data_IF_306405177356
#
_entry.id   IF_306405177356
#
_cell.length_a   1.000
_cell.length_b   1.000
_cell.length_c   1.000
_cell.angle_alpha   90.00
_cell.angle_beta   90.00
_cell.angle_gamma   90.00
#
_symmetry.space_group_name_H-M   'P 1'
#
loop_
_entity.id
_entity.type
_entity.pdbx_description
1 polymer ?
#
# COMPACT_ATOMS: atom_id res chain seq x y z
N UNK A 1 -2.36 -2.36 23.14
CA UNK A 1 -3.53 -1.51 22.76
C UNK A 1 -2.86 -0.47 22.25
N UNK A 2 -4.59 0.39 22.40
CA UNK A 2 -3.79 1.82 22.17
C UNK A 2 -3.17 2.29 22.85
N UNK A 3 -3.25 2.38 24.12
CA UNK A 3 -2.03 3.06 25.15
C UNK A 3 -0.73 2.34 25.15
N UNK A 4 -0.70 1.60 24.03
CA UNK A 4 1.00 1.35 23.86
C UNK A 4 1.57 1.43 22.43
N UNK A 5 0.52 2.36 21.74
CA UNK A 5 1.48 3.12 20.47
C UNK A 5 2.35 4.03 20.72
N UNK A 6 3.47 4.07 20.02
CA UNK A 6 4.56 4.99 20.45
C UNK A 6 5.12 5.52 18.75
N UNK A 7 4.35 6.11 18.12
CA UNK A 7 4.27 6.23 16.76
C UNK A 7 5.32 7.52 16.30
N UNK A 8 6.17 8.14 17.06
CA UNK A 8 7.07 9.07 16.89
C UNK A 8 8.48 8.49 17.09
N UNK A 9 7.92 7.22 17.55
CA UNK A 9 9.66 6.79 17.88
C UNK A 9 10.08 5.83 16.72
N UNK A 10 8.79 6.36 15.71
CA UNK A 10 9.05 5.12 14.25
C UNK A 10 8.83 5.74 13.08
N UNK A 11 10.57 5.24 12.37
CA UNK A 11 10.36 5.79 11.14
C UNK A 11 9.73 5.16 10.33
N UNK A 12 9.06 5.60 9.53
CA UNK A 12 7.38 4.47 8.81
C UNK A 12 8.04 5.25 7.66
N UNK A 13 7.85 3.45 6.80
CA UNK A 13 7.91 3.35 5.35
C UNK A 13 7.10 4.08 4.86
N UNK A 14 5.87 4.69 4.56
CA UNK A 14 5.19 5.05 3.76
C UNK A 14 5.97 7.30 3.79
N UNK A 15 6.26 7.43 5.19
CA UNK A 15 6.52 8.83 5.49
C UNK A 15 7.96 8.97 4.37
N UNK A 16 8.90 7.89 4.93
CA UNK A 16 10.13 8.28 4.56
C UNK A 16 10.43 7.98 2.94
N UNK A 17 9.01 7.33 2.08
CA UNK A 17 8.94 7.15 0.64
C UNK A 17 8.64 8.44 -0.12
N UNK A 18 7.55 9.11 0.71
CA UNK A 18 6.92 10.16 0.21
C UNK A 18 7.49 11.78 0.24
N UNK A 19 8.99 11.26 1.33
CA UNK A 19 9.44 12.92 1.13
C UNK A 19 10.71 12.90 0.02
N UNK A 20 11.47 11.86 0.29
CA UNK A 20 12.38 11.79 -1.42
C UNK A 20 11.20 11.84 -2.21
N UNK A 21 10.42 10.96 -2.94
CA UNK A 21 9.24 11.82 -3.78
C UNK A 21 9.00 13.30 -3.78
N UNK A 22 8.55 13.95 -2.83
CA UNK A 22 8.76 15.50 -2.67
C UNK A 22 9.88 16.35 -3.45
N UNK A 23 10.69 15.75 -2.76
CA UNK A 23 12.15 16.17 -2.85
C UNK A 23 12.11 15.81 -4.45
N UNK A 24 12.41 14.97 -5.29
CA UNK A 24 12.51 14.65 -6.83
C UNK A 24 11.25 15.92 -7.39
N UNK A 25 10.31 15.71 -6.84
CA UNK A 25 8.97 16.84 -7.67
C UNK A 25 9.65 18.08 -7.72
N UNK A 26 10.11 18.62 -6.45
CA UNK A 26 10.67 20.07 -6.35
C UNK A 26 11.76 20.17 -7.26
N UNK A 27 12.73 19.18 -7.00
CA UNK A 27 13.93 19.43 -8.15
C UNK A 27 13.45 19.50 -9.64
N UNK A 28 12.61 18.94 -10.29
CA UNK A 28 11.80 18.78 -11.28
C UNK A 28 10.95 20.06 -11.48
N UNK A 29 10.39 20.91 -10.79
CA UNK A 29 10.05 22.47 -10.43
C UNK A 29 10.97 23.26 -10.90
N UNK A 30 11.82 23.09 -10.05
CA UNK A 30 13.47 24.21 -10.00
C UNK A 30 13.87 23.86 -11.40
N UNK A 31 14.07 22.64 -12.02
CA UNK A 31 14.70 23.28 -13.31
C UNK A 31 13.94 23.64 -14.43
N UNK A 32 12.27 22.95 -14.40
CA UNK A 32 11.47 24.28 -15.04
C UNK A 32 11.62 25.50 -15.35
N UNK A 33 11.72 25.72 -13.90
CA UNK A 33 12.19 27.01 -13.67
C UNK A 33 13.58 27.91 -14.30
N UNK A 34 14.41 26.91 -14.79
CA UNK A 34 15.77 26.74 -14.83
C UNK A 34 16.67 27.75 -13.44
N UNK A 35 16.37 27.21 -12.55
CA UNK A 35 17.35 26.97 -11.02
C UNK A 35 17.76 25.91 -10.79
N UNK A 36 18.72 25.71 -11.59
CA UNK A 36 19.80 25.19 -11.36
C UNK A 36 20.30 24.58 -10.63
N UNK A 37 20.73 25.51 -9.24
CA UNK A 37 21.24 25.00 -8.24
C UNK A 37 20.51 24.36 -7.00
N UNK A 38 18.96 24.73 -7.15
CA UNK A 38 17.55 24.63 -5.91
C UNK A 38 17.76 22.92 -7.09
N UNK A 39 17.57 22.91 -8.12
CA UNK A 39 17.37 21.77 -8.73
C UNK A 39 18.17 20.34 -7.98
N UNK A 40 19.34 21.05 -8.25
CA UNK A 40 20.96 20.15 -8.18
C UNK A 40 20.70 19.95 -6.29
N UNK A 41 20.40 20.64 -5.90
CA UNK A 41 19.98 20.28 -4.21
C UNK A 41 19.06 19.35 -3.87
N UNK A 42 17.95 19.45 -4.72
CA UNK A 42 16.87 18.26 -3.95
C UNK A 42 16.82 17.11 -4.48
N UNK A 43 17.65 17.26 -5.85
CA UNK A 43 17.73 16.01 -6.64
C UNK A 43 19.09 14.98 -5.34
N UNK A 44 19.77 15.49 -4.82
CA UNK A 44 21.02 15.52 -3.65
C UNK A 44 20.20 14.72 -2.75
N UNK A 45 19.44 15.35 -2.48
CA UNK A 45 18.63 14.89 -1.00
C UNK A 45 17.79 14.03 -1.11
N UNK A 46 16.84 13.96 -2.63
CA UNK A 46 16.06 12.88 -2.76
C UNK A 46 16.90 11.41 -2.78
N UNK A 47 18.00 11.50 -3.73
CA UNK A 47 19.05 9.95 -3.68
C UNK A 47 19.27 9.45 -2.34
N UNK A 48 19.90 10.64 -1.12
CA UNK A 48 20.48 10.34 0.04
C UNK A 48 19.37 9.64 0.54
N UNK A 49 18.13 10.22 0.59
CA UNK A 49 17.10 9.41 1.03
C UNK A 49 16.39 8.20 0.79
N UNK A 50 16.53 8.26 -0.55
CA UNK A 50 16.15 6.98 -1.07
C UNK A 50 16.80 5.75 -0.63
N UNK A 51 18.42 6.03 -0.47
CA UNK A 51 19.66 5.32 -0.44
C UNK A 51 19.16 4.71 1.51
N UNK A 52 18.73 5.75 1.85
CA UNK A 52 18.65 5.75 3.09
C UNK A 52 17.44 4.80 3.57
N UNK A 53 16.25 4.66 2.94
CA UNK A 53 15.22 3.66 2.55
C UNK A 53 15.31 2.44 2.29
N UNK A 54 16.31 2.41 1.30
CA UNK A 54 16.22 1.11 0.70
C UNK A 54 17.54 0.03 2.14
N UNK A 55 18.10 0.57 2.43
CA UNK A 55 19.31 0.20 3.78
C UNK A 55 18.54 0.15 4.99
N UNK A 56 17.65 1.31 5.68
CA UNK A 56 17.67 1.37 7.45
C UNK A 56 16.20 0.59 7.20
N UNK A 57 15.21 0.84 6.14
CA UNK A 57 14.04 0.50 6.33
C UNK A 57 13.86 -1.43 5.63
N UNK A 58 14.81 -1.73 5.12
CA UNK A 58 14.99 -2.82 4.38
C UNK A 58 15.26 -3.90 5.59
N UNK A 59 14.50 -4.94 5.50
CA UNK A 59 14.44 -6.33 6.88
C UNK A 59 14.92 -7.46 5.63
N UNK A 60 16.07 -7.69 6.40
CA UNK A 60 16.46 -8.91 5.19
C UNK A 60 16.00 -10.29 6.08
N UNK A 61 15.18 -10.05 7.36
CA UNK A 61 14.80 -11.88 7.55
C UNK A 61 13.39 -11.60 7.14
N UNK A 62 13.00 -10.80 6.90
CA UNK A 62 11.35 -10.28 6.64
C UNK A 62 11.06 -10.38 4.96
N UNK A 63 11.96 -10.21 4.20
CA UNK A 63 12.40 -9.98 2.70
C UNK A 63 11.50 -8.73 2.55
N UNK A 64 11.42 -7.60 3.56
CA UNK A 64 9.94 -7.03 2.94
C UNK A 64 10.93 -5.09 3.37
N UNK A 65 9.98 -4.31 3.64
CA UNK A 65 10.34 -2.92 4.01
C UNK A 65 9.58 -2.81 5.29
N UNK A 66 10.37 -2.43 6.33
CA UNK A 66 9.84 -2.75 7.37
C UNK A 66 9.62 -1.63 8.45
N UNK A 67 8.87 -0.54 9.00
CA UNK A 67 9.10 0.61 9.89
C UNK A 67 10.17 -0.17 11.10
N UNK A 68 11.05 1.35 11.12
CA UNK A 68 11.94 1.22 11.86
C UNK A 68 11.93 1.61 13.59
N UNK A 69 12.19 0.91 14.33
CA UNK A 69 11.93 1.63 16.01
C UNK A 69 13.59 2.55 16.09
N UNK A 70 13.65 3.85 16.23
CA UNK A 70 14.81 4.59 16.20
C UNK A 70 15.20 4.60 17.63
N UNK A 71 14.45 4.46 18.55
CA UNK A 71 14.58 4.34 19.94
C UNK A 71 15.68 2.83 20.42
N UNK A 72 14.54 2.05 19.97
CA UNK A 72 15.33 0.88 20.07
C UNK A 72 16.42 0.26 19.44
N UNK A 73 16.93 1.18 17.88
CA UNK A 73 17.86 0.69 17.17
C UNK A 73 17.63 -0.25 16.29
N UNK A 74 15.95 -0.97 16.07
CA UNK A 74 15.55 -2.51 15.23
C UNK A 74 14.44 -2.26 14.44
N UNK A 75 14.47 -3.09 13.44
CA UNK A 75 13.00 -2.49 12.67
C UNK A 75 11.52 -3.14 14.07
N UNK A 76 10.62 -3.01 13.48
CA UNK A 76 9.38 -3.88 14.13
C UNK A 76 8.71 -5.36 13.54
N UNK A 77 8.48 -5.62 14.42
CA UNK A 77 7.83 -7.27 13.87
C UNK A 77 6.77 -7.16 13.23
N UNK A 78 6.48 -5.92 12.52
CA UNK A 78 4.90 -5.87 11.92
C UNK A 78 4.79 -5.78 10.53
N UNK A 79 4.64 -6.97 9.48
CA UNK A 79 4.59 -6.09 8.00
C UNK A 79 3.23 -5.78 7.89
N UNK A 80 3.43 -4.93 6.82
CA UNK A 80 2.05 -4.19 7.14
C UNK A 80 2.12 -3.73 5.13
N UNK A 81 1.17 -3.29 4.65
CA UNK A 81 0.97 -3.18 3.12
C UNK A 81 1.65 -2.00 3.02
N UNK A 82 2.56 -0.98 3.51
CA UNK A 82 3.27 -0.42 3.60
C UNK A 82 4.67 -0.95 2.61
N UNK A 83 5.42 -2.23 2.78
CA UNK A 83 6.14 -2.58 2.25
C UNK A 83 6.13 -2.22 0.45
N UNK A 84 5.28 -2.27 -0.02
CA UNK A 84 4.75 -1.57 -1.47
C UNK A 84 4.98 -0.07 -2.01
N UNK A 85 4.79 0.53 -1.31
CA UNK A 85 5.69 1.81 -1.17
C UNK A 85 6.98 2.22 -1.47
N UNK A 86 7.80 1.67 -1.39
CA UNK A 86 8.89 1.93 -2.17
C UNK A 86 9.19 1.49 -3.53
N UNK A 87 8.52 0.56 -3.81
CA UNK A 87 7.92 -0.33 -5.50
C UNK A 87 6.72 1.09 -5.89
N UNK A 88 5.85 1.29 -5.85
CA UNK A 88 4.87 2.27 -5.83
C UNK A 88 5.95 3.55 -6.14
N UNK A 89 6.54 3.70 -5.51
CA UNK A 89 7.29 5.15 -5.98
C UNK A 89 8.66 5.10 -7.00
N UNK A 90 9.06 3.60 -7.34
CA UNK A 90 10.04 3.11 -8.09
C UNK A 90 11.57 3.40 -7.51
N UNK A 91 11.85 3.18 -6.13
CA UNK A 91 12.36 3.54 -5.00
C UNK A 91 12.96 2.34 -4.81
N UNK A 92 12.40 1.09 -5.21
CA UNK A 92 13.44 -0.24 -4.77
C UNK A 92 14.15 -0.87 -6.12
N UNK A 93 15.00 -1.85 -5.38
CA UNK A 93 15.72 -2.19 -6.26
C UNK A 93 14.76 -3.18 -6.58
N UNK A 94 15.52 -3.48 -7.93
CA UNK A 94 14.70 -5.02 -8.36
C UNK A 94 15.18 -6.20 -7.62
N UNK A 95 15.94 -6.58 -6.85
CA UNK A 95 16.01 -7.30 -6.22
C UNK A 95 14.97 -7.15 -4.71
N UNK A 96 14.92 -6.82 -4.34
CA UNK A 96 13.97 -6.01 -3.02
C UNK A 96 12.83 -5.74 -3.55
N UNK A 97 12.40 -6.07 -4.59
CA UNK A 97 10.75 -6.21 -5.72
C UNK A 97 10.71 -7.77 -5.46
N UNK A 98 11.49 -8.24 -6.32
CA UNK A 98 11.51 -9.62 -6.28
C UNK A 98 10.93 -10.31 -5.00
N UNK A 99 11.88 -9.89 -4.00
CA UNK A 99 11.12 -10.24 -2.72
C UNK A 99 10.28 -10.05 -2.04
N UNK A 100 9.23 -8.55 -2.25
CA UNK A 100 8.53 -8.04 -1.76
C UNK A 100 6.86 -8.82 -2.89
N UNK A 101 7.70 -9.05 -3.62
CA UNK A 101 6.65 -9.66 -5.04
C UNK A 101 6.27 -10.77 -4.13
N UNK A 102 7.21 -12.12 -3.23
CA UNK A 102 6.98 -12.93 -3.07
C UNK A 102 6.63 -12.55 -1.62
N UNK A 103 6.89 -12.24 -0.81
CA UNK A 103 6.54 -11.87 0.71
C UNK A 103 4.68 -11.42 0.53
N UNK A 104 4.23 -10.38 -0.34
CA UNK A 104 2.89 -9.88 -0.54
C UNK A 104 2.34 -11.05 -0.52
N UNK A 105 2.64 -11.85 -1.43
CA UNK A 105 1.59 -13.10 -2.64
C UNK A 105 1.90 -14.21 -1.06
N UNK A 106 2.92 -14.57 0.07
CA UNK A 106 2.94 -15.68 1.11
C UNK A 106 1.79 -14.94 1.86
N UNK A 107 2.17 -13.46 2.42
CA UNK A 107 1.45 -13.17 3.93
C UNK A 107 0.74 -11.67 3.90
N UNK A 108 0.61 -11.43 2.85
CA UNK A 108 -0.53 -10.09 2.73
C UNK A 108 -1.78 -10.10 1.40
N UNK A 109 -1.26 -11.36 0.47
CA UNK A 109 -2.35 -11.11 -0.57
C UNK A 109 -3.42 -12.44 0.33
N UNK A 110 -5.12 -11.73 0.00
CA UNK A 110 -5.74 -12.75 0.71
C UNK A 110 -6.90 -12.64 -0.10
N UNK A 111 -8.60 -13.56 -0.24
CA UNK A 111 -9.34 -13.92 -0.93
C UNK A 111 -9.60 -13.03 -1.78
N UNK A 112 -9.73 -11.42 -1.13
CA UNK A 112 -10.42 -10.55 -1.32
C UNK A 112 -9.49 -9.18 -1.56
N UNK A 113 -8.28 -9.58 -2.03
CA UNK A 113 -7.30 -8.28 -1.86
C UNK A 113 -6.24 -8.41 -1.29
N UNK A 114 -5.44 -7.37 -0.44
CA UNK A 114 -4.32 -7.15 0.40
C UNK A 114 -4.53 -6.67 1.89
N UNK A 115 -4.42 -7.54 2.71
CA UNK A 115 -4.62 -7.03 3.88
C UNK A 115 -3.64 -5.92 4.94
N UNK A 116 -4.18 -5.07 5.54
CA UNK A 116 -3.71 -4.12 6.12
C UNK A 116 -1.77 -4.17 6.68
N UNK A 117 -2.12 -5.13 7.29
CA UNK A 117 -0.91 -5.90 8.60
C UNK A 117 -1.18 -7.13 8.69
N UNK A 118 -0.35 -8.63 9.01
CA UNK A 118 -0.45 -9.71 9.24
C UNK A 118 -0.81 -9.37 11.17
N UNK A 119 -1.37 -8.32 11.37
CA UNK A 119 -1.59 -8.28 12.56
C UNK A 119 -3.24 -8.01 12.92
N UNK A 120 -4.39 -9.19 13.75
CA UNK A 120 -5.52 -8.91 14.10
C UNK A 120 -5.65 -8.60 15.52
N UNK A 121 -5.77 -6.84 15.61
CA UNK A 121 -5.60 -6.34 16.63
C UNK A 121 -6.82 -5.74 17.23
N UNK A 122 -8.39 -5.66 16.41
CA UNK A 122 -9.02 -4.74 16.06
C UNK A 122 -9.63 -3.61 15.78
N UNK A 123 -8.33 -3.17 15.39
CA UNK A 123 -8.05 -1.62 14.71
C UNK A 123 -8.21 -1.82 13.39
N UNK A 124 -8.65 -0.94 12.53
CA UNK A 124 -9.10 -0.57 11.45
C UNK A 124 -8.27 -0.53 10.51
N UNK A 125 -6.74 -0.42 10.69
CA UNK A 125 -6.04 -0.46 10.03
C UNK A 125 -4.81 -1.64 9.99
N UNK A 126 -5.70 -2.89 10.69
CA UNK A 126 -4.79 -4.49 10.56
C UNK A 126 -6.12 -5.01 9.77
N UNK A 127 -5.62 -6.40 9.84
CA UNK A 127 -6.56 -7.71 9.50
C UNK A 127 -7.48 -7.88 10.65
N UNK A 128 -8.35 -8.01 9.45
CA UNK A 128 -8.63 -8.45 8.17
C UNK A 128 -8.59 -7.47 7.18
N UNK A 129 -8.84 -6.19 7.55
CA UNK A 129 -9.14 -5.27 6.64
C UNK A 129 -8.20 -4.88 5.40
N UNK A 130 -8.39 -4.97 4.29
CA UNK A 130 -7.87 -4.48 2.58
C UNK A 130 -9.06 -2.82 2.72
N UNK A 131 -7.76 -1.99 2.52
CA UNK A 131 -8.17 -0.47 2.20
C UNK A 131 -7.55 -0.31 0.61
N UNK A 132 -8.70 0.47 -0.13
CA UNK A 132 -8.01 0.61 -1.43
C UNK A 132 -7.27 1.63 -1.73
N UNK A 133 -6.25 2.27 -0.92
CA UNK A 133 -4.71 2.69 -1.54
C UNK A 133 -3.87 1.98 -1.21
N UNK A 134 -4.00 1.25 -0.45
CA UNK A 134 -2.79 -0.22 -0.12
C UNK A 134 -3.01 -1.15 -1.72
N UNK A 135 -4.19 -1.31 -1.95
CA UNK A 135 -4.34 -2.34 -3.23
C UNK A 135 -3.69 -1.82 -4.20
N UNK A 136 -4.22 0.26 -4.50
CA UNK A 136 -3.71 0.77 -5.68
C UNK A 136 -2.16 0.89 -5.79
N UNK A 137 -1.38 0.55 -4.76
CA UNK A 137 -0.11 1.27 -4.53
C UNK A 137 1.00 -0.08 -4.72
N UNK A 138 0.30 -1.14 -4.66
CA UNK A 138 0.50 -2.60 -4.64
C UNK A 138 0.40 -2.64 -6.25
N UNK A 139 -0.43 -2.52 -6.70
CA UNK A 139 -0.54 -3.14 -8.57
C UNK A 139 0.17 -2.11 -9.12
N UNK A 140 -0.10 -0.48 -8.78
CA UNK A 140 0.58 0.65 -9.52
C UNK A 140 2.31 -0.56 -9.53
N UNK A 141 3.07 -0.85 -8.26
CA UNK A 141 3.99 -0.78 -7.74
C UNK A 141 4.77 -1.63 -8.27
N UNK A 142 4.02 -2.86 -8.53
CA UNK A 142 4.59 -3.97 -8.81
C UNK A 142 4.55 -4.47 -10.60
N UNK A 143 3.46 -4.14 -11.25
CA UNK A 143 3.80 -2.83 -12.53
C UNK A 143 4.75 -2.47 -13.31
N UNK A 144 5.37 -1.35 -12.26
CA UNK A 144 6.38 -0.49 -12.57
C UNK A 144 7.59 -1.51 -12.82
N UNK A 145 8.10 -2.71 -11.72
CA UNK A 145 8.77 -3.91 -11.90
C UNK A 145 8.50 -5.22 -12.54
N UNK A 146 7.79 -4.66 -13.45
CA UNK A 146 7.28 -6.32 -14.08
C UNK A 146 6.45 -7.34 -13.41
N UNK A 147 6.15 -7.15 -12.34
CA UNK A 147 5.19 -8.34 -11.63
C UNK A 147 3.52 -8.27 -12.25
N UNK A 148 2.79 -8.05 -13.07
CA UNK A 148 1.89 -8.05 -13.95
C UNK A 148 0.62 -8.97 -13.69
N UNK A 149 1.74 -10.11 -13.30
CA UNK A 149 0.44 -11.49 -13.05
C UNK A 149 -0.19 -11.33 -11.97
N UNK A 150 0.91 -10.84 -10.96
CA UNK A 150 0.35 -10.29 -9.41
C UNK A 150 -0.18 -9.24 -9.45
N UNK A 151 0.27 -8.20 -9.78
CA UNK A 151 -0.69 -6.82 -9.70
C UNK A 151 -2.02 -6.95 -10.61
N UNK A 152 -2.34 -8.02 -11.19
CA UNK A 152 -3.74 -8.41 -12.04
C UNK A 152 -4.44 -9.20 -11.22
N UNK A 153 -4.12 -10.13 -10.53
CA UNK A 153 -4.53 -11.38 -9.38
C UNK A 153 -5.08 -10.28 -8.31
N UNK A 154 -3.77 -8.84 -7.62
CA UNK A 154 -4.61 -8.33 -6.47
C UNK A 154 -5.75 -7.33 -6.85
N UNK A 155 -5.75 -6.85 -8.24
CA UNK A 155 -6.95 -5.91 -8.75
C UNK A 155 -8.02 -6.98 -9.17
N UNK A 156 -8.05 -8.13 -9.28
CA UNK A 156 -9.06 -9.12 -9.78
C UNK A 156 -9.80 -9.29 -8.34
N UNK A 157 -9.15 -9.73 -7.23
CA UNK A 157 -9.47 -10.30 -5.92
C UNK A 157 -10.49 -8.60 -5.21
N UNK A 158 -10.01 -7.98 -5.66
CA UNK A 158 -9.87 -6.59 -5.05
C UNK A 158 -11.34 -6.04 -5.71
N UNK A 159 -11.36 -6.19 -6.83
CA UNK A 159 -13.16 -5.90 -7.88
C UNK A 159 -13.63 -6.59 -7.40
N UNK A 160 -13.80 -7.57 -7.34
CA UNK A 160 -14.94 -9.34 -6.63
C UNK A 160 -15.60 -8.87 -5.39
N UNK A 161 -13.70 -8.60 -4.66
CA UNK A 161 -14.57 -7.91 -3.37
C UNK A 161 -15.45 -6.53 -2.94
N UNK A 162 -14.94 -5.74 -3.82
CA UNK A 162 -15.81 -4.53 -3.69
C UNK A 162 -17.37 -4.42 -4.40
N UNK A 163 -17.32 -5.05 -5.55
CA UNK A 163 -18.73 -4.85 -6.78
C UNK A 163 -19.58 -6.59 -5.86
N UNK A 164 -19.25 -7.35 -5.67
CA UNK A 164 -19.81 -8.33 -4.73
C UNK A 164 -20.34 -7.86 -3.83
N UNK A 165 -19.74 -6.63 -2.80
CA UNK A 165 -20.05 -5.89 -1.58
C UNK A 165 -21.14 -5.83 -2.08
N UNK A 166 -21.05 -4.46 -3.24
CA UNK A 166 -21.91 -3.30 -3.46
C UNK A 166 -23.20 -3.88 -4.25
N UNK A 167 -23.07 -5.24 -4.90
CA UNK A 167 -24.30 -6.32 -5.26
C UNK A 167 -25.27 -6.60 -3.79
N UNK A 168 -25.01 -6.59 -2.87
CA UNK A 168 -25.21 -6.87 -1.76
C UNK A 168 -25.73 -6.11 -0.76
N UNK A 169 -25.12 -4.67 -0.86
CA UNK A 169 -25.38 -3.50 -0.06
C UNK A 169 -26.22 -2.38 -0.67
N UNK A 170 -25.88 -2.39 -2.00
CA UNK A 170 -26.44 -0.85 -2.65
C UNK A 170 -25.37 0.08 -3.04
N UNK A 171 -24.10 0.04 -2.27
CA UNK A 171 -23.19 0.58 -1.79
C UNK A 171 -21.87 0.73 -1.75
N UNK A 172 -21.09 1.91 -2.12
CA UNK A 172 -19.32 1.00 -1.53
C UNK A 172 -18.91 1.54 -0.26
N UNK A 173 -17.99 1.24 0.57
CA UNK A 173 -17.59 1.24 1.56
C UNK A 173 -16.27 1.67 1.53
N UNK A 174 -15.87 2.53 2.95
CA UNK A 174 -14.29 2.82 3.23
C UNK A 174 -13.63 1.62 3.00
N UNK A 175 -13.69 0.16 3.71
CA UNK A 175 -12.65 -0.80 3.84
C UNK A 175 -13.39 -1.77 3.47
N UNK A 176 -12.74 -3.27 3.51
CA UNK A 176 -13.10 -4.42 3.01
C UNK A 176 -12.96 -5.21 4.06
N UNK A 177 -13.17 -6.65 4.14
CA UNK A 177 -13.05 -7.50 4.88
C UNK A 177 -12.22 -8.35 3.75
N UNK A 178 -10.80 -8.59 3.44
CA UNK A 178 -10.27 -9.35 2.27
C UNK A 178 -10.17 -10.71 2.85
N UNK A 179 -10.03 -11.09 4.10
CA UNK A 179 -9.98 -12.85 4.32
C UNK A 179 -10.98 -13.80 4.67
N UNK A 180 -12.23 -13.10 4.51
CA UNK A 180 -13.42 -13.56 4.46
C UNK A 180 -13.64 -14.53 3.27
N UNK A 181 -13.66 -15.74 2.86
CA UNK A 181 -14.44 -16.10 1.67
C UNK A 181 -15.75 -15.63 1.13
N UNK A 182 -16.24 -15.37 2.29
CA UNK A 182 -17.76 -14.98 2.26
C UNK A 182 -17.65 -13.48 2.05
N UNK A 183 -18.74 -12.58 1.06
CA UNK A 183 -19.03 -11.22 0.78
C UNK A 183 -20.11 -11.08 1.92
N UNK A 184 -19.06 -9.61 2.75
CA UNK A 184 -20.51 -8.90 3.90
C UNK A 184 -20.72 -7.54 3.14
N UNK A 185 -22.11 -7.75 3.11
CA UNK A 185 -22.72 -6.49 2.39
C UNK A 185 -22.02 -4.89 3.46
N UNK A 186 -22.16 -5.30 4.95
CA UNK A 186 -21.30 -4.86 5.95
C UNK A 186 -19.96 -3.67 5.10
N UNK A 187 -19.16 -4.61 4.50
CA UNK A 187 -18.01 -4.42 3.93
C UNK A 187 -16.59 -5.38 5.28
N UNK A 188 -15.99 -4.23 5.50
CA UNK A 188 -14.62 -4.49 6.82
C UNK A 188 -15.22 -4.55 7.88
N UNK A 189 -14.17 -5.38 9.10
CA UNK A 189 -14.71 -5.59 10.07
C UNK A 189 -13.83 -4.39 10.81
N UNK A 190 -14.00 -4.36 11.81
CA UNK A 190 -13.75 -3.60 13.39
C UNK A 190 -14.72 -2.01 13.02
N UNK A 191 -14.83 -1.32 14.52
CA UNK A 191 -15.29 -0.11 14.50
C UNK A 191 -13.84 0.58 15.60
N UNK A 192 -13.10 1.41 15.05
CA UNK A 192 -12.07 2.29 15.36
C UNK A 192 -13.10 3.25 16.54
N UNK A 193 -12.76 4.69 16.46
CA UNK A 193 -13.36 5.70 17.19
C UNK A 193 -14.83 5.91 16.25
N UNK A 194 -15.06 5.63 15.09
CA UNK A 194 -16.17 5.92 14.60
C UNK A 194 -16.96 4.40 13.36
N UNK A 195 -18.25 4.83 13.30
CA UNK A 195 -18.91 3.82 11.98
C UNK A 195 -18.30 4.12 10.66
N UNK A 196 -18.66 3.13 10.01
CA UNK A 196 -17.85 2.45 8.28
C UNK A 196 -18.65 3.90 7.56
N UNK A 197 -18.02 4.55 6.75
CA UNK A 197 -18.50 5.37 6.02
C UNK A 197 -18.47 4.46 4.71
N UNK A 198 -19.53 5.63 3.85
CA UNK A 198 -20.32 5.37 2.63
C UNK A 198 -19.66 6.03 1.31
N UNK A 199 -19.91 5.38 0.22
CA UNK A 199 -19.19 6.12 -0.90
C UNK A 199 -17.78 6.65 -1.41
N UNK A 200 -17.22 5.91 -0.45
CA UNK A 200 -15.90 6.41 0.06
C UNK A 200 -15.12 7.24 -1.37
N UNK A 201 -14.45 8.00 -1.64
CA UNK A 201 -13.55 8.73 -2.85
C UNK A 201 -12.28 7.71 -3.26
N UNK A 202 -11.73 7.32 -2.58
CA UNK A 202 -10.39 6.13 -2.65
C UNK A 202 -11.16 5.12 -3.15
N UNK A 203 -11.76 4.56 -2.69
CA UNK A 203 -12.89 3.01 -2.95
C UNK A 203 -13.31 3.14 -4.78
N UNK A 204 -14.19 4.40 -4.82
CA UNK A 204 -14.40 4.37 -6.65
C UNK A 204 -13.06 4.65 -7.25
N UNK A 205 -12.60 5.41 -6.74
CA UNK A 205 -11.32 6.27 -7.74
C UNK A 205 -10.43 4.66 -7.95
N UNK A 206 -9.51 4.04 -6.73
CA UNK A 206 -9.16 2.58 -7.08
C UNK A 206 -10.13 1.91 -7.83
N UNK A 207 -11.34 1.25 -7.94
CA UNK A 207 -12.21 0.65 -8.00
C UNK A 207 -12.06 0.84 -10.30
N UNK A 208 -12.23 1.90 -10.41
CA UNK A 208 -12.95 2.65 -11.95
C UNK A 208 -11.01 2.35 -12.39
N UNK A 209 -9.94 2.97 -11.54
CA UNK A 209 -8.57 2.95 -11.87
C UNK A 209 -8.55 1.35 -12.45
N UNK A 210 -8.98 0.29 -11.72
CA UNK A 210 -8.59 -1.18 -12.03
C UNK A 210 -9.53 -1.42 -13.01
N UNK A 211 -10.35 -1.06 -13.10
CA UNK A 211 -11.68 -1.86 -13.99
C UNK A 211 -11.19 -1.20 -15.44
N UNK A 212 -10.44 0.15 -15.84
CA UNK A 212 -9.92 0.59 -16.70
C UNK A 212 -8.39 0.09 -17.04
N UNK A 213 -7.41 -0.26 -16.19
CA UNK A 213 -6.53 -1.26 -16.17
C UNK A 213 -6.37 -2.47 -16.73
N UNK A 214 -7.53 -3.08 -16.52
CA UNK A 214 -7.92 -4.53 -16.73
C UNK A 214 -9.27 -4.82 -16.84
N UNK A 215 -9.45 -4.91 -18.47
CA UNK A 215 -10.99 -4.09 -18.72
C UNK A 215 -11.47 -6.11 -19.02
N UNK A 216 -10.17 -7.12 -19.02
CA UNK A 216 -10.75 -8.24 -19.41
C UNK A 216 -11.20 -9.12 -17.58
N UNK A 217 -10.30 -8.89 -16.51
CA UNK A 217 -10.62 -9.26 -14.96
C UNK A 217 -12.08 -8.40 -15.01
N UNK A 218 -12.65 -7.18 -15.42
CA UNK A 218 -13.75 -6.48 -15.01
C UNK A 218 -14.87 -7.23 -15.86
N UNK A 219 -14.84 -7.68 -16.79
CA UNK A 219 -15.87 -8.79 -17.74
C UNK A 219 -15.96 -9.75 -16.66
N UNK A 220 -15.08 -10.41 -16.36
CA UNK A 220 -15.01 -11.99 -15.41
C UNK A 220 -15.56 -11.59 -14.18
N UNK A 221 -15.61 -10.50 -13.64
CA UNK A 221 -16.04 -10.30 -12.09
C UNK A 221 -17.46 -9.65 -12.51
N UNK A 222 -17.93 -8.94 -13.49
CA UNK A 222 -19.43 -8.90 -13.44
C UNK A 222 -20.13 -9.79 -14.21
N UNK A 223 -19.61 -10.74 -14.77
CA UNK A 223 -20.26 -11.76 -15.06
C UNK A 223 -20.72 -12.80 -13.86
#
# INVERSE_FOLDING_TARGET
TLSTIHTTDLLTVELNCLIPHLQQTLAHAYELKGDKEAAARYARLAEERIEAVRRVLWDERRAAYIDYDWKKGESTSILSGATVMPLFLQMATPEQAKAVSETVRKNLLQVGGLIATERTSGQQWDAPNGWAPLQWMAVKGFNEYGYDTLASDIAARWMGRVIGTYEKSGVLLEKYDVVNPYINPKGGKGGGEYPMQIGFGWTNGTLLGFMNRYPQNTRVVLD
#
